data_IF_714678241503
#
_entry.id   IF_714678241503
#
_cell.length_a   1.000
_cell.length_b   1.000
_cell.length_c   1.000
_cell.angle_alpha   90.00
_cell.angle_beta   90.00
_cell.angle_gamma   90.00
#
_symmetry.space_group_name_H-M   'P 1'
#
loop_
_entity.id
_entity.type
_entity.pdbx_description
1 polymer ?
#
# COMPACT_ATOMS: atom_id res chain seq x y z
N UNK A 1 14.73 19.15 -5.64
CA UNK A 1 13.50 20.21 -5.45
C UNK A 1 12.84 19.61 -4.49
N UNK A 2 12.80 20.47 -3.34
CA UNK A 2 12.09 19.89 -2.05
C UNK A 2 10.41 20.27 -2.28
N UNK A 3 9.59 18.93 -2.90
CA UNK A 3 8.07 19.45 -2.96
C UNK A 3 7.39 18.73 -1.75
N UNK A 4 7.50 19.24 -0.25
CA UNK A 4 6.85 18.61 0.65
C UNK A 4 5.35 19.30 0.14
N UNK A 5 4.27 17.98 -0.45
CA UNK A 5 3.46 17.84 -0.31
C UNK A 5 2.87 17.48 1.49
N UNK A 6 1.39 17.14 1.97
CA UNK A 6 1.40 16.93 3.45
C UNK A 6 1.59 15.63 3.59
N UNK A 7 2.11 15.56 4.73
CA UNK A 7 2.66 14.18 4.89
C UNK A 7 1.62 13.39 5.66
N UNK A 8 0.32 12.90 5.03
CA UNK A 8 -0.44 12.58 4.68
C UNK A 8 0.37 10.92 4.87
N UNK A 9 -0.29 10.07 5.86
CA UNK A 9 -0.38 8.79 5.66
C UNK A 9 -0.71 7.85 4.49
N UNK A 10 -1.26 8.31 4.20
CA UNK A 10 -2.16 7.59 2.71
C UNK A 10 -1.35 7.37 1.94
N UNK A 11 -0.27 7.99 1.03
CA UNK A 11 0.13 7.68 -0.22
C UNK A 11 1.96 7.75 -0.15
N UNK A 12 2.21 6.56 1.00
CA UNK A 12 3.57 6.23 1.00
C UNK A 12 4.79 7.27 1.86
N UNK A 13 4.44 8.45 1.54
CA UNK A 13 5.79 9.28 2.44
C UNK A 13 6.49 9.26 1.18
N UNK A 14 7.69 9.91 2.44
CA UNK A 14 8.88 10.31 1.64
C UNK A 14 9.70 9.15 0.72
N UNK A 15 10.29 8.57 -0.25
CA UNK A 15 10.88 7.26 -0.88
C UNK A 15 12.73 7.48 -0.24
N UNK A 16 12.70 6.79 0.11
CA UNK A 16 14.30 6.37 0.61
C UNK A 16 14.39 5.14 0.75
N UNK A 17 15.88 4.59 0.98
CA UNK A 17 16.35 3.18 1.62
C UNK A 17 15.54 2.56 2.67
N UNK A 18 15.57 3.29 3.66
CA UNK A 18 14.67 2.77 5.26
C UNK A 18 13.54 3.35 5.14
N UNK A 19 12.53 3.39 3.86
CA UNK A 19 11.43 3.45 4.38
C UNK A 19 10.37 2.28 4.86
N UNK A 20 10.89 0.98 4.17
CA UNK A 20 10.28 0.27 5.18
C UNK A 20 10.39 0.45 6.23
N UNK A 21 10.83 0.96 7.09
CA UNK A 21 11.47 1.20 8.50
C UNK A 21 10.79 2.50 8.75
N UNK A 22 10.35 2.86 8.37
CA UNK A 22 9.48 4.13 8.79
C UNK A 22 7.98 3.89 9.61
N UNK A 23 7.33 5.27 10.04
CA UNK A 23 5.94 5.08 10.47
C UNK A 23 4.82 4.74 9.76
N UNK A 24 5.03 4.56 8.44
CA UNK A 24 3.86 4.51 7.53
C UNK A 24 3.85 2.75 6.81
N UNK A 25 5.26 2.27 6.61
CA UNK A 25 5.35 0.91 6.10
C UNK A 25 5.78 -0.28 7.39
N UNK A 26 6.73 0.65 8.57
CA UNK A 26 7.25 -0.53 9.21
C UNK A 26 6.21 -1.00 9.67
N UNK A 27 5.15 -0.47 10.23
CA UNK A 27 4.02 -1.21 11.21
C UNK A 27 4.04 -2.46 10.85
N UNK A 28 3.66 -2.82 9.35
CA UNK A 28 3.24 -3.62 8.78
C UNK A 28 3.87 -4.79 7.96
N UNK A 29 5.03 -4.78 8.29
CA UNK A 29 5.93 -5.69 7.60
C UNK A 29 7.18 -5.78 8.16
N UNK A 30 7.95 -4.88 8.71
CA UNK A 30 9.24 -4.58 9.70
C UNK A 30 9.73 -5.20 10.14
N UNK A 31 9.17 -6.02 11.03
CA UNK A 31 9.19 -6.56 12.30
C UNK A 31 10.38 -7.84 12.75
N UNK A 32 10.44 -8.48 11.83
CA UNK A 32 11.26 -9.66 11.19
C UNK A 32 12.03 -9.46 10.14
N UNK A 33 12.46 -8.36 9.22
CA UNK A 33 13.33 -8.12 8.33
C UNK A 33 14.39 -8.62 8.57
N UNK A 34 14.92 -7.86 9.89
CA UNK A 34 16.56 -7.97 10.22
C UNK A 34 16.95 -9.68 9.99
N UNK A 35 16.17 -10.45 11.13
CA UNK A 35 16.05 -12.12 11.12
C UNK A 35 16.34 -12.21 9.91
N UNK A 36 14.87 -12.22 9.00
CA UNK A 36 15.05 -13.14 7.46
C UNK A 36 16.57 -12.40 6.47
N UNK A 37 16.84 -11.44 6.93
CA UNK A 37 18.24 -11.02 6.36
C UNK A 37 19.40 -12.00 6.76
N UNK A 38 19.65 -12.05 8.07
CA UNK A 38 20.37 -13.13 9.02
C UNK A 38 20.37 -14.13 8.91
N UNK A 39 19.24 -14.79 8.86
CA UNK A 39 19.21 -15.70 8.43
C UNK A 39 19.73 -16.04 7.13
N UNK A 40 18.90 -15.60 5.99
CA UNK A 40 19.16 -16.14 4.61
C UNK A 40 21.01 -16.09 4.13
N UNK A 41 21.51 -15.04 4.98
CA UNK A 41 23.08 -14.38 5.00
C UNK A 41 23.95 -15.75 5.68
N UNK A 42 23.67 -16.64 7.20
CA UNK A 42 23.91 -17.92 7.80
C UNK A 42 23.25 -18.78 6.84
N UNK A 43 22.26 -19.59 6.24
CA UNK A 43 22.08 -20.25 5.82
C UNK A 43 23.00 -20.36 4.16
N UNK A 44 22.65 -19.22 3.50
CA UNK A 44 23.99 -18.94 2.31
C UNK A 44 25.35 -19.22 2.34
N UNK A 45 25.81 -18.73 3.84
CA UNK A 45 27.24 -19.25 4.32
C UNK A 45 27.45 -20.67 4.57
N UNK A 46 26.70 -21.24 5.20
CA UNK A 46 26.87 -22.63 5.78
C UNK A 46 26.75 -23.41 4.81
N UNK A 47 26.06 -22.81 3.78
CA UNK A 47 25.92 -23.67 2.55
C UNK A 47 26.78 -23.97 0.73
N UNK A 48 27.60 -22.29 1.35
CA UNK A 48 28.60 -21.90 0.08
C UNK A 48 28.98 -22.92 -0.46
N UNK A 49 29.88 -23.88 -0.13
CA UNK A 49 30.48 -25.09 -0.28
C UNK A 49 29.65 -26.51 -1.14
N UNK A 50 28.15 -26.15 -0.65
CA UNK A 50 27.02 -27.12 -1.56
C UNK A 50 26.38 -27.05 -2.97
N UNK A 51 26.76 -28.42 -3.51
CA UNK A 51 26.48 -28.63 -4.85
C UNK A 51 25.19 -27.07 -5.54
N UNK A 52 25.64 -26.26 -6.84
CA UNK A 52 25.10 -25.95 -7.38
C UNK A 52 23.35 -25.98 -7.33
N UNK A 53 23.08 -26.94 -7.26
CA UNK A 53 21.53 -27.80 -7.13
C UNK A 53 20.88 -28.35 -6.05
N UNK A 54 21.27 -27.63 -4.93
CA UNK A 54 21.11 -28.06 -3.83
C UNK A 54 20.14 -26.87 -3.50
N UNK A 55 19.10 -27.84 -3.02
CA UNK A 55 17.23 -27.39 -3.27
C UNK A 55 17.14 -26.58 -1.98
N UNK A 56 17.76 -26.44 -0.84
CA UNK A 56 17.62 -25.29 0.35
C UNK A 56 18.20 -23.79 0.11
N UNK A 57 19.61 -24.51 -0.62
CA UNK A 57 20.33 -22.83 -1.51
C UNK A 57 19.47 -22.68 -2.21
N UNK A 58 18.60 -22.98 -3.14
CA UNK A 58 18.21 -22.58 -4.31
C UNK A 58 16.74 -21.99 -3.49
N UNK A 59 16.05 -22.24 -2.55
CA UNK A 59 14.96 -22.04 -2.04
C UNK A 59 15.52 -20.39 -0.96
N UNK A 60 16.63 -20.55 -0.46
CA UNK A 60 16.85 -19.33 0.25
C UNK A 60 17.19 -18.06 -0.80
N UNK A 61 17.93 -18.09 -2.18
CA UNK A 61 18.15 -17.13 -2.84
C UNK A 61 16.58 -16.73 -3.52
N UNK A 62 15.62 -17.83 -3.85
CA UNK A 62 14.62 -17.69 -4.21
C UNK A 62 13.76 -16.85 -3.30
N UNK A 63 13.69 -16.63 -1.85
CA UNK A 63 13.06 -16.02 -0.91
C UNK A 63 13.43 -14.75 -0.59
N UNK A 64 14.90 -14.70 -0.51
CA UNK A 64 16.05 -13.95 -0.55
C UNK A 64 16.20 -12.62 -1.84
N UNK A 65 15.81 -13.43 -3.00
CA UNK A 65 15.76 -12.31 -3.91
C UNK A 65 14.20 -11.67 -4.13
N UNK A 66 13.20 -12.42 -4.06
CA UNK A 66 12.22 -12.10 -3.82
C UNK A 66 11.68 -10.87 -2.75
N UNK A 67 12.23 -11.32 -1.74
CA UNK A 67 12.41 -10.15 -0.34
C UNK A 67 13.14 -8.86 -0.91
N UNK A 68 14.16 -9.18 -1.23
CA UNK A 68 15.37 -7.82 -1.68
C UNK A 68 14.71 -6.64 -2.50
N UNK A 69 14.03 -7.65 -3.65
CA UNK A 69 12.78 -6.61 -5.02
C UNK A 69 11.84 -6.33 -4.43
N UNK A 70 11.19 -6.57 -3.58
CA UNK A 70 10.15 -6.01 -3.12
C UNK A 70 10.54 -4.92 -2.25
N UNK A 71 11.93 -4.94 -1.37
CA UNK A 71 12.02 -4.09 -0.32
C UNK A 71 12.93 -2.89 -1.30
N UNK A 72 13.42 -2.82 -2.20
CA UNK A 72 14.17 -2.16 -3.31
C UNK A 72 12.96 -1.19 -4.08
N UNK A 73 11.69 -1.86 -4.59
CA UNK A 73 10.40 -1.27 -5.35
C UNK A 73 9.98 -0.98 -4.51
N UNK A 74 9.49 -0.91 -3.32
CA UNK A 74 8.44 -0.38 -1.87
C UNK A 74 9.34 0.87 -1.56
N UNK A 75 10.74 0.41 -1.37
CA UNK A 75 11.51 1.81 -0.96
C UNK A 75 11.48 2.96 -1.94
N UNK A 76 11.82 2.51 -3.11
CA UNK A 76 12.28 3.63 -4.54
C UNK A 76 10.99 4.41 -4.93
N UNK A 77 9.90 3.35 -5.32
CA UNK A 77 8.23 3.87 -5.76
C UNK A 77 8.19 5.44 -5.42
N UNK A 78 8.23 6.43 -6.30
CA UNK A 78 7.35 7.52 -6.61
C UNK A 78 6.09 7.62 -6.34
N UNK A 79 5.19 8.89 -5.99
CA UNK A 79 3.95 8.75 -6.44
C UNK A 79 2.91 7.55 -5.99
N UNK A 80 1.69 7.04 -6.15
CA UNK A 80 0.60 6.96 -5.62
C UNK A 80 0.93 4.81 -5.07
N UNK A 81 1.41 4.95 -3.74
CA UNK A 81 1.59 3.76 -2.82
C UNK A 81 0.87 3.67 -1.55
N UNK A 82 0.74 2.44 -1.68
CA UNK A 82 -0.11 2.26 0.23
C UNK A 82 0.19 1.31 0.57
N UNK A 83 0.57 1.79 1.70
CA UNK A 83 1.58 0.80 2.92
C UNK A 83 1.24 -0.79 2.97
N UNK A 84 -0.19 -1.16 2.57
CA UNK A 84 -0.78 -2.40 2.79
C UNK A 84 0.09 -3.52 1.39
N UNK A 85 0.70 -2.72 0.46
CA UNK A 85 1.21 -3.18 -0.55
C UNK A 85 2.75 -4.49 -0.19
N UNK A 86 2.69 -3.99 0.98
CA UNK A 86 3.91 -4.81 1.63
C UNK A 86 3.81 -6.39 1.99
N UNK A 87 2.61 -6.31 2.58
CA UNK A 87 1.85 -7.78 2.63
C UNK A 87 2.39 -8.72 1.57
N UNK A 88 2.70 -8.21 0.19
CA UNK A 88 3.62 -9.36 -0.25
C UNK A 88 4.87 -9.92 -0.06
N UNK A 89 5.20 -9.39 1.05
CA UNK A 89 6.91 -10.00 1.41
C UNK A 89 7.03 -10.61 2.94
N UNK A 90 5.42 -10.64 3.11
CA UNK A 90 5.21 -11.51 4.23
C UNK A 90 5.72 -13.34 3.63
N UNK A 91 5.21 -14.05 2.68
CA UNK A 91 5.92 -15.63 2.88
C UNK A 91 7.13 -15.09 2.49
N UNK A 92 8.00 -14.55 2.12
CA UNK A 92 9.28 -14.15 1.99
C UNK A 92 10.05 -14.46 3.17
N UNK A 93 9.70 -13.30 4.62
CA UNK A 93 9.86 -13.29 5.54
C UNK A 93 9.63 -14.46 6.58
N UNK A 94 8.54 -15.12 6.45
CA UNK A 94 8.16 -16.18 6.50
C UNK A 94 8.77 -17.15 6.70
N UNK A 95 9.12 -17.24 5.30
CA UNK A 95 9.91 -18.73 5.00
C UNK A 95 11.66 -18.34 5.36
N UNK A 96 11.97 -17.19 4.75
CA UNK A 96 13.15 -16.91 5.63
C UNK A 96 13.66 -17.29 6.89
N UNK A 97 12.67 -16.99 8.13
CA UNK A 97 13.10 -16.89 9.44
C UNK A 97 13.10 -18.33 9.81
N UNK A 98 11.83 -18.97 8.88
CA UNK A 98 11.30 -20.59 9.18
C UNK A 98 12.46 -21.25 9.21
N UNK A 99 13.41 -21.19 7.50
CA UNK A 99 14.62 -21.42 7.30
C UNK A 99 15.13 -21.73 8.16
N UNK A 100 15.87 -20.21 8.60
CA UNK A 100 17.21 -19.91 9.48
C UNK A 100 17.20 -19.68 10.82
N UNK A 101 15.86 -19.96 11.93
CA UNK A 101 15.58 -19.93 13.15
C UNK A 101 16.22 -21.53 13.61
N UNK A 102 15.83 -22.84 12.74
CA UNK A 102 16.87 -23.82 13.15
C UNK A 102 18.51 -23.85 13.24
N UNK A 103 19.20 -22.82 12.25
CA UNK A 103 20.11 -23.12 12.20
C UNK A 103 20.92 -22.11 13.18
N UNK A 104 20.23 -21.06 13.39
CA UNK A 104 20.67 -19.94 14.52
C UNK A 104 20.94 -20.90 16.42
N UNK A 105 19.51 -21.41 16.20
CA UNK A 105 19.27 -22.05 17.43
C UNK A 105 20.49 -23.31 17.78
N UNK A 106 20.73 -24.34 16.33
CA UNK A 106 21.38 -25.29 16.39
C UNK A 106 23.31 -24.62 16.64
N UNK A 107 23.35 -23.50 16.11
CA UNK A 107 25.10 -23.24 15.89
C UNK A 107 25.04 -22.32 17.42
N UNK A 108 23.44 -21.95 18.22
CA UNK A 108 24.16 -21.18 19.56
C UNK A 108 24.15 -22.61 20.71
N UNK A 109 23.31 -23.27 20.36
CA UNK A 109 22.93 -24.63 21.36
C UNK A 109 24.83 -25.55 21.30
N UNK A 110 24.79 -25.62 20.41
CA UNK A 110 26.58 -26.03 20.15
C UNK A 110 27.71 -25.59 20.16
N UNK A 111 27.19 -23.99 21.01
CA UNK A 111 28.37 -23.33 20.77
C UNK A 111 29.78 -22.74 20.01
N UNK A 112 29.13 -23.01 18.34
CA UNK A 112 29.62 -22.90 17.35
C UNK A 112 30.35 -21.21 17.40
N UNK A 113 31.42 -20.96 16.43
CA UNK A 113 31.95 -19.49 16.23
C UNK A 113 30.84 -18.59 15.51
N UNK A 114 29.38 -19.08 15.15
CA UNK A 114 28.68 -17.82 14.89
C UNK A 114 27.34 -18.15 15.60
N UNK A 115 27.43 -18.64 17.28
CA UNK A 115 26.79 -18.44 18.63
C UNK A 115 26.39 -17.48 18.68
N UNK A 116 26.79 -16.10 18.36
CA UNK A 116 26.54 -14.72 19.13
C UNK A 116 24.95 -14.38 17.93
N UNK A 117 25.20 -14.51 16.69
CA UNK A 117 24.35 -14.43 15.82
C UNK A 117 22.93 -14.33 16.67
N UNK A 118 22.36 -15.41 17.24
CA UNK A 118 21.16 -15.77 18.43
C UNK A 118 21.02 -14.10 19.05
N UNK A 119 22.14 -13.86 20.15
CA UNK A 119 21.76 -12.76 20.79
C UNK A 119 21.18 -11.50 19.78
N UNK A 120 22.38 -11.37 19.01
CA UNK A 120 22.27 -10.14 17.66
C UNK A 120 20.97 -10.21 17.40
N UNK A 121 20.19 -11.65 17.13
CA UNK A 121 18.79 -11.47 15.83
C UNK A 121 17.70 -11.46 17.12
N UNK A 122 17.97 -11.34 18.21
CA UNK A 122 16.74 -10.90 19.58
C UNK A 122 17.22 -9.80 19.58
N UNK A 123 18.00 -9.12 20.05
CA UNK A 123 18.77 -7.86 20.23
C UNK A 123 18.03 -6.88 18.86
N UNK A 124 17.96 -7.28 17.88
CA UNK A 124 17.84 -5.99 16.87
C UNK A 124 16.01 -6.39 16.43
N UNK A 125 15.62 -7.48 16.69
CA UNK A 125 14.10 -7.72 16.79
C UNK A 125 13.75 -6.96 18.03
N UNK A 126 13.96 -7.00 18.79
CA UNK A 126 13.46 -6.17 20.04
C UNK A 126 13.78 -4.63 19.72
N UNK A 127 14.81 -3.89 19.52
CA UNK A 127 14.76 -2.45 19.28
C UNK A 127 14.19 -2.33 18.08
N UNK A 128 13.44 -2.97 16.99
CA UNK A 128 13.08 -2.82 15.96
C UNK A 128 11.23 -2.92 16.75
N UNK A 129 11.02 -3.45 17.00
CA UNK A 129 9.55 -3.90 17.83
C UNK A 129 9.33 -2.38 18.91
N UNK A 130 10.52 -2.11 19.20
CA UNK A 130 10.32 -0.76 20.48
C UNK A 130 10.01 0.12 19.32
N UNK A 131 10.65 0.93 18.26
CA UNK A 131 10.69 1.53 17.53
C UNK A 131 9.35 1.58 16.85
N UNK A 132 8.79 0.37 16.20
CA UNK A 132 7.22 0.33 15.52
C UNK A 132 6.27 0.48 16.84
N UNK A 133 6.51 -0.10 17.99
CA UNK A 133 5.62 0.18 18.70
C UNK A 133 5.34 1.51 19.57
N UNK A 134 6.85 2.15 19.31
CA UNK A 134 6.75 3.74 19.82
C UNK A 134 6.24 5.31 18.45
N UNK A 135 5.58 4.00 17.41
CA UNK A 135 5.46 5.44 16.75
C UNK A 135 4.08 5.57 17.06
N UNK A 136 3.18 4.85 17.64
CA UNK A 136 1.73 5.18 17.80
C UNK A 136 1.52 5.89 19.37
N UNK A 137 2.67 4.42 19.82
CA UNK A 137 2.50 4.63 21.44
C UNK A 137 1.07 4.17 22.22
N UNK A 138 0.07 3.40 21.35
CA UNK A 138 -1.34 2.90 21.70
C UNK A 138 -1.23 2.37 22.87
N UNK A 139 -0.57 0.98 23.30
CA UNK A 139 -0.28 0.15 23.84
C UNK A 139 1.17 0.17 24.69
N UNK A 140 1.36 0.75 25.51
CA UNK A 140 2.50 1.10 26.93
C UNK A 140 3.32 -0.37 26.89
N UNK A 141 2.12 -0.83 27.64
CA UNK A 141 2.02 -2.59 28.12
C UNK A 141 2.75 -3.26 27.72
N UNK A 142 2.90 -3.33 26.18
CA UNK A 142 2.99 -4.37 25.33
C UNK A 142 4.24 -4.25 24.51
N UNK A 143 4.74 -2.62 24.56
CA UNK A 143 6.66 -2.33 24.54
C UNK A 143 6.85 -2.93 25.70
N UNK A 144 6.39 -2.56 26.63
CA UNK A 144 7.37 -3.34 27.92
C UNK A 144 7.41 -4.28 28.17
N UNK A 145 6.60 -5.32 27.49
CA UNK A 145 6.76 -6.90 27.75
C UNK A 145 7.61 -6.83 26.53
N UNK A 146 7.64 -6.32 25.38
CA UNK A 146 8.84 -6.64 24.60
C UNK A 146 10.49 -6.23 25.23
N UNK A 147 9.95 -5.36 25.49
CA UNK A 147 11.50 -4.52 26.06
C UNK A 147 12.17 -5.68 27.67
N UNK A 148 11.07 -6.04 28.28
CA UNK A 148 11.26 -7.26 29.19
C UNK A 148 12.17 -8.39 28.79
N UNK A 149 11.13 -9.01 27.83
CA UNK A 149 11.11 -10.51 27.28
C UNK A 149 12.69 -10.28 26.34
N UNK A 150 12.46 -9.30 25.40
CA UNK A 150 14.05 -9.29 24.48
C UNK A 150 15.04 -9.33 25.07
N UNK A 151 14.63 -7.85 26.61
CA UNK A 151 16.34 -7.68 26.98
C UNK A 151 16.21 -8.91 27.47
N UNK A 152 16.12 -9.49 28.73
CA UNK A 152 16.02 -10.87 29.59
C UNK A 152 16.60 -12.05 28.89
N UNK A 153 16.16 -12.20 27.53
CA UNK A 153 16.29 -13.34 26.91
C UNK A 153 17.90 -12.97 25.91
N UNK A 154 18.16 -11.55 25.77
CA UNK A 154 19.24 -11.55 25.41
C UNK A 154 20.64 -11.37 26.19
N UNK A 155 20.17 -11.02 27.09
CA UNK A 155 20.87 -11.17 28.71
C UNK A 155 21.51 -12.55 29.12
N UNK A 156 19.97 -13.72 29.39
CA UNK A 156 20.20 -14.88 29.37
C UNK A 156 21.20 -15.55 28.66
N UNK A 157 21.23 -15.23 27.24
CA UNK A 157 21.76 -15.83 26.54
C UNK A 157 23.46 -15.59 25.81
N UNK A 158 23.76 -14.53 26.78
CA UNK A 158 25.50 -14.24 26.64
C UNK A 158 26.03 -14.41 28.17
N UNK A 159 25.42 -14.97 28.96
CA UNK A 159 25.54 -16.03 30.26
C UNK A 159 26.16 -16.94 30.43
N UNK A 160 27.33 -17.75 30.34
CA UNK A 160 28.16 -18.68 30.23
C UNK A 160 27.59 -19.85 30.93
N UNK A 161 26.26 -19.76 31.83
CA UNK A 161 25.27 -20.85 32.15
C UNK A 161 24.64 -21.67 31.49
N UNK A 162 24.74 -21.47 30.46
CA UNK A 162 23.93 -22.23 29.56
C UNK A 162 23.82 -24.20 29.38
N UNK A 163 23.93 -24.58 30.28
CA UNK A 163 23.93 -25.87 30.09
C UNK A 163 22.46 -26.67 30.40
N UNK A 164 21.85 -25.84 31.49
CA UNK A 164 20.40 -26.25 31.94
C UNK A 164 19.54 -26.70 30.67
N UNK A 165 18.77 -27.48 30.60
CA UNK A 165 17.61 -27.53 29.36
C UNK A 165 16.27 -26.67 29.66
N UNK A 166 15.97 -26.41 31.03
CA UNK A 166 14.71 -25.49 31.03
C UNK A 166 15.24 -23.82 30.91
N UNK A 167 16.99 -23.62 30.81
CA UNK A 167 16.80 -22.07 30.45
C UNK A 167 16.98 -22.24 28.99
N UNK A 168 17.01 -22.71 28.56
CA UNK A 168 17.19 -23.00 27.13
C UNK A 168 15.50 -22.83 26.61
N UNK A 169 14.81 -23.67 27.24
CA UNK A 169 13.17 -23.17 26.64
C UNK A 169 12.68 -22.34 27.58
N UNK A 170 13.26 -21.39 28.61
CA UNK A 170 13.09 -19.72 28.53
C UNK A 170 13.16 -19.42 27.89
N UNK A 171 14.54 -19.06 27.42
CA UNK A 171 15.28 -18.68 26.23
C UNK A 171 14.70 -18.20 25.20
N UNK A 172 14.19 -19.63 24.73
CA UNK A 172 13.36 -19.70 23.79
C UNK A 172 11.99 -19.21 23.97
N UNK A 173 11.21 -19.21 24.76
CA UNK A 173 10.18 -18.44 25.23
C UNK A 173 9.58 -17.16 25.07
N UNK A 174 10.98 -16.62 25.45
CA UNK A 174 11.12 -15.45 25.71
C UNK A 174 11.37 -14.46 24.25
N UNK A 175 12.41 -14.77 23.76
CA UNK A 175 12.86 -15.03 22.18
C UNK A 175 11.23 -15.03 21.21
N UNK A 176 10.63 -15.80 21.26
CA UNK A 176 8.99 -15.61 20.62
C UNK A 176 8.68 -15.02 21.12
N UNK A 177 8.47 -14.53 22.49
CA UNK A 177 7.25 -13.72 22.77
C UNK A 177 7.98 -12.40 22.24
N UNK A 178 9.05 -11.78 22.89
CA UNK A 178 10.00 -10.53 22.21
C UNK A 178 9.84 -10.48 20.39
N UNK A 179 9.45 -11.53 19.49
CA UNK A 179 9.53 -11.50 18.20
C UNK A 179 8.39 -11.15 17.90
N UNK A 180 7.30 -12.08 18.55
CA UNK A 180 5.80 -12.27 18.15
C UNK A 180 4.90 -12.12 19.04
N UNK A 181 4.95 -11.20 19.81
CA UNK A 181 3.73 -10.39 20.71
C UNK A 181 3.37 -9.38 19.80
N UNK A 182 4.13 -8.56 19.41
CA UNK A 182 3.87 -7.55 18.73
C UNK A 182 3.29 -7.67 17.27
N UNK A 183 3.56 -8.22 16.46
CA UNK A 183 2.89 -8.90 15.40
C UNK A 183 1.89 -9.56 15.32
N UNK A 184 1.59 -10.32 15.99
CA UNK A 184 0.22 -11.07 16.47
C UNK A 184 -0.88 -10.08 16.98
N UNK A 185 -0.87 -9.18 18.21
CA UNK A 185 -1.36 -7.84 18.29
C UNK A 185 -1.59 -7.05 17.43
N UNK A 186 -0.92 -6.59 16.71
CA UNK A 186 -1.08 -6.26 15.66
C UNK A 186 -2.30 -6.38 14.12
N UNK A 187 -1.92 -8.12 14.24
CA UNK A 187 -2.34 -9.12 13.37
C UNK A 187 -3.97 -9.33 13.75
N UNK A 188 -4.21 -9.35 15.08
CA UNK A 188 -5.46 -9.49 15.79
C UNK A 188 -6.49 -8.45 15.96
N UNK A 189 -5.49 -7.26 16.42
CA UNK A 189 -6.63 -5.91 16.65
C UNK A 189 -6.99 -5.34 14.78
N UNK A 190 -6.34 -5.52 13.73
CA UNK A 190 -6.28 -5.37 12.49
C UNK A 190 -7.61 -6.04 12.24
N UNK A 191 -7.61 -7.72 12.43
CA UNK A 191 -8.83 -8.25 11.71
C UNK A 191 -9.83 -8.50 12.73
N UNK A 192 -10.03 -7.38 14.10
CA UNK A 192 -10.91 -7.84 14.59
C UNK A 192 -12.05 -6.14 14.44
N UNK A 193 -11.04 -5.31 13.61
CA UNK A 193 -11.67 -3.64 13.57
C UNK A 193 -12.13 -4.38 12.13
N UNK A 194 -13.33 -3.21 11.78
CA UNK A 194 -14.25 -2.78 10.51
C UNK A 194 -13.29 -2.19 9.91
N UNK A 195 -12.67 -2.10 8.65
CA UNK A 195 -12.59 -1.04 7.65
C UNK A 195 -13.34 -0.45 6.76
N UNK A 196 -13.06 0.81 7.10
CA UNK A 196 -14.31 1.74 6.02
C UNK A 196 -13.50 2.66 5.27
N UNK A 197 -13.40 3.09 4.22
CA UNK A 197 -12.58 4.12 3.45
C UNK A 197 -11.68 3.30 2.95
N UNK A 198 -10.52 4.25 2.05
CA UNK A 198 -9.87 3.26 0.62
C UNK A 198 -8.69 3.15 1.03
N UNK A 199 -7.78 3.53 2.04
CA UNK A 199 -6.64 3.00 2.58
C UNK A 199 -6.54 2.67 4.04
N UNK A 200 -6.17 1.14 3.98
CA UNK A 200 -6.46 0.34 5.63
C UNK A 200 -4.77 0.22 6.03
N UNK A 201 -5.00 0.63 7.31
CA UNK A 201 -3.57 0.04 7.85
C UNK A 201 -3.66 -0.60 8.73
N UNK A 202 -2.63 -1.16 8.88
CA UNK A 202 -2.62 -2.62 9.92
C UNK A 202 -2.34 -2.07 11.58
N UNK A 203 -2.96 -2.80 12.77
CA UNK A 203 -2.47 -2.22 14.09
C UNK A 203 -3.46 -1.75 14.92
N UNK A 204 -3.26 -1.15 16.20
CA UNK A 204 -4.51 -0.71 16.95
C UNK A 204 -4.31 0.82 16.48
N UNK A 205 -5.61 1.57 16.51
CA UNK A 205 -6.41 2.47 15.77
C UNK A 205 -6.46 2.14 14.50
N UNK A 206 -6.21 1.02 13.74
CA UNK A 206 -6.76 1.03 12.44
C UNK A 206 -7.74 1.29 11.81
N UNK A 207 -7.84 2.38 10.90
CA UNK A 207 -8.88 2.79 10.41
C UNK A 207 -8.38 3.14 9.03
N UNK A 208 -9.62 2.73 7.54
CA UNK A 208 -8.78 3.23 6.69
C UNK A 208 -9.29 4.88 6.58
N UNK A 209 -8.33 5.50 6.22
CA UNK A 209 -8.30 6.82 5.84
C UNK A 209 -9.55 7.10 5.44
N UNK A 210 -10.06 7.94 6.49
CA UNK A 210 -11.58 9.03 5.43
C UNK A 210 -11.87 10.05 4.17
N UNK A 211 -12.00 10.56 3.47
CA UNK A 211 -11.88 11.52 2.81
C UNK A 211 -10.73 11.54 1.47
N UNK A 212 -10.06 10.34 1.34
CA UNK A 212 -9.13 10.66 0.61
C UNK A 212 -9.16 10.80 -0.83
N UNK A 213 -10.78 9.62 -1.56
CA UNK A 213 -10.60 8.76 -2.73
C UNK A 213 -12.98 9.50 -2.54
N UNK A 214 -12.70 10.64 -2.07
CA UNK A 214 -13.92 10.89 -2.75
C UNK A 214 -15.24 10.05 -1.97
N UNK A 215 -15.12 9.79 -0.63
CA UNK A 215 -15.75 8.40 -0.72
C UNK A 215 -17.80 8.39 -0.04
N UNK A 216 -17.38 9.75 0.09
CA UNK A 216 -19.33 10.02 0.46
C UNK A 216 -19.75 11.23 -0.90
N UNK A 217 -18.87 11.15 -1.86
CA UNK A 217 -19.06 12.14 -3.17
C UNK A 217 -20.76 11.56 -3.97
N UNK A 218 -21.02 12.36 -3.68
CA UNK A 218 -22.41 12.24 -5.08
C UNK A 218 -23.00 13.33 -5.83
N UNK A 219 -23.15 13.11 -7.05
CA UNK A 219 -24.11 14.11 -8.26
C UNK A 219 -25.27 14.74 -7.63
N UNK A 220 -25.13 16.00 -8.42
CA UNK A 220 -26.53 16.89 -8.25
C UNK A 220 -27.77 15.65 -8.77
N UNK A 221 -28.59 15.61 -7.66
CA UNK A 221 -30.06 15.33 -8.56
C UNK A 221 -30.68 15.83 -9.23
N UNK A 222 -30.31 17.26 -9.63
CA UNK A 222 -30.80 17.71 -10.85
C UNK A 222 -30.06 17.03 -12.16
N UNK A 223 -28.63 17.34 -12.08
CA UNK A 223 -27.78 16.29 -13.51
C UNK A 223 -28.36 15.15 -13.65
N UNK A 224 -28.71 14.28 -12.54
CA UNK A 224 -28.30 12.46 -12.43
C UNK A 224 -30.09 12.65 -13.03
N UNK A 225 -31.07 13.02 -13.12
CA UNK A 225 -32.37 13.17 -13.60
C UNK A 225 -31.88 13.72 -14.96
N UNK A 226 -31.41 14.67 -15.06
CA UNK A 226 -31.43 15.30 -16.63
C UNK A 226 -30.53 14.51 -17.51
N UNK A 227 -29.81 13.32 -16.87
CA UNK A 227 -29.07 12.47 -17.61
C UNK A 227 -29.54 11.52 -18.08
N UNK A 228 -30.68 10.62 -17.09
CA UNK A 228 -31.25 9.47 -17.24
C UNK A 228 -32.53 10.14 -17.98
N UNK A 229 -33.38 10.96 -18.09
CA UNK A 229 -34.14 11.56 -19.20
C UNK A 229 -33.77 11.30 -20.22
N UNK A 230 -32.80 11.87 -20.59
CA UNK A 230 -32.19 11.90 -21.90
C UNK A 230 -31.32 10.98 -22.60
N UNK A 231 -31.00 9.91 -21.86
CA UNK A 231 -30.32 8.62 -22.05
C UNK A 231 -30.64 8.37 -23.59
N UNK A 232 -31.33 8.57 -24.00
CA UNK A 232 -31.95 7.60 -26.06
C UNK A 232 -30.94 6.40 -25.96
N UNK A 233 -30.94 5.37 -24.97
CA UNK A 233 -30.32 4.13 -25.27
C UNK A 233 -28.75 4.44 -25.48
N UNK A 234 -27.99 5.54 -24.94
CA UNK A 234 -26.44 5.44 -24.74
C UNK A 234 -26.05 4.55 -23.96
N UNK A 235 -25.14 3.88 -24.55
CA UNK A 235 -24.19 2.56 -23.55
C UNK A 235 -23.82 3.61 -22.30
N UNK A 236 -23.39 4.79 -22.82
CA UNK A 236 -22.79 5.31 -21.30
C UNK A 236 -23.18 6.77 -21.25
N UNK A 237 -23.46 6.44 -19.93
CA UNK A 237 -24.77 7.98 -19.35
C UNK A 237 -24.08 9.60 -19.74
N UNK A 238 -22.20 9.42 -19.44
CA UNK A 238 -21.72 9.88 -19.60
C UNK A 238 -20.45 10.32 -19.64
N UNK A 239 -19.85 11.20 -20.52
CA UNK A 239 -17.83 10.94 -19.99
C UNK A 239 -17.96 12.27 -19.47
N UNK A 240 -16.72 12.07 -19.32
CA UNK A 240 -15.85 13.03 -17.92
C UNK A 240 -14.69 12.47 -17.89
N UNK A 241 -13.76 13.31 -17.50
CA UNK A 241 -12.77 13.36 -17.54
C UNK A 241 -11.24 12.19 -16.50
N UNK A 242 -11.98 11.75 -15.70
CA UNK A 242 -11.69 11.49 -14.20
C UNK A 242 -12.43 9.85 -13.92
N UNK A 243 -12.18 9.27 -13.35
CA UNK A 243 -12.71 8.21 -12.30
C UNK A 243 -12.93 8.84 -11.46
N UNK A 244 -12.43 9.91 -10.51
CA UNK A 244 -13.27 10.39 -9.35
C UNK A 244 -14.22 11.40 -9.88
N UNK A 245 -14.43 11.81 -11.23
CA UNK A 245 -15.78 12.63 -12.02
C UNK A 245 -16.77 11.82 -12.17
N UNK A 246 -16.45 9.98 -12.50
CA UNK A 246 -17.31 9.44 -13.09
C UNK A 246 -17.99 8.63 -11.69
N UNK A 247 -17.22 8.51 -10.61
CA UNK A 247 -17.43 7.97 -9.16
C UNK A 247 -19.22 8.49 -9.01
N UNK A 248 -18.70 9.44 -8.63
CA UNK A 248 -20.09 10.45 -8.09
C UNK A 248 -21.48 9.94 -8.89
N UNK A 249 -21.60 10.65 -9.81
CA UNK A 249 -22.56 10.15 -11.22
C UNK A 249 -22.93 8.66 -11.05
N UNK A 250 -22.21 7.76 -11.15
CA UNK A 250 -22.20 6.09 -11.46
C UNK A 250 -23.09 6.05 -10.30
N UNK A 251 -22.62 6.50 -9.09
CA UNK A 251 -22.89 5.94 -7.81
C UNK A 251 -24.79 6.52 -7.60
N UNK A 252 -24.72 7.89 -8.01
CA UNK A 252 -26.00 8.21 -8.42
C UNK A 252 -27.41 7.88 -8.58
N UNK A 253 -26.50 7.80 -10.47
CA UNK A 253 -27.62 7.22 -11.34
C UNK A 253 -27.70 5.51 -11.39
N UNK A 254 -26.91 4.67 -10.91
CA UNK A 254 -27.04 3.21 -11.17
C UNK A 254 -26.51 3.16 -12.36
N UNK A 255 -25.96 3.79 -13.36
CA UNK A 255 -25.71 3.78 -14.82
C UNK A 255 -24.25 3.95 -15.69
N UNK A 256 -23.48 3.36 -16.34
CA UNK A 256 -22.10 3.81 -16.25
C UNK A 256 -22.15 5.21 -17.21
N UNK A 257 -20.50 5.48 -16.38
CA UNK A 257 -20.02 6.69 -16.93
C UNK A 257 -18.77 6.49 -17.37
N UNK A 258 -18.41 7.05 -18.46
CA UNK A 258 -17.37 6.75 -19.12
C UNK A 258 -16.03 7.56 -18.91
N UNK A 259 -15.39 7.20 -17.58
CA UNK A 259 -13.88 8.00 -17.45
C UNK A 259 -12.65 7.90 -18.65
N UNK A 260 -12.48 9.05 -19.40
CA UNK A 260 -11.63 9.09 -20.18
C UNK A 260 -10.30 8.68 -20.11
N UNK A 261 -9.82 9.59 -18.75
CA UNK A 261 -8.63 9.70 -18.89
C UNK A 261 -7.65 9.19 -17.12
N UNK A 262 -8.73 7.76 -17.00
CA UNK A 262 -7.87 7.01 -15.90
C UNK A 262 -8.32 7.31 -14.58
N UNK A 263 -7.67 6.89 -13.87
CA UNK A 263 -7.92 8.35 -12.01
C UNK A 263 -8.00 9.10 -11.84
N UNK A 264 -7.02 10.27 -12.45
CA UNK A 264 -6.49 11.50 -12.30
C UNK A 264 -7.45 12.00 -13.31
N UNK A 265 -7.19 11.59 -14.77
CA UNK A 265 -7.45 12.36 -16.24
C UNK A 265 -6.09 12.68 -17.00
N UNK A 266 -5.11 12.33 -16.53
CA UNK A 266 -4.10 12.13 -17.02
C UNK A 266 -3.46 11.16 -18.10
N UNK A 267 -4.46 10.20 -18.03
CA UNK A 267 -4.10 8.94 -18.60
C UNK A 267 -4.79 9.02 -20.45
N UNK A 268 -3.70 9.04 -21.39
CA UNK A 268 -4.03 8.85 -22.66
C UNK A 268 -4.62 7.36 -22.92
N UNK A 269 -5.97 6.89 -22.69
CA UNK A 269 -6.20 5.56 -23.12
C UNK A 269 -7.38 5.16 -24.16
N UNK A 270 -7.76 6.69 -24.76
CA UNK A 270 -8.81 6.70 -25.61
C UNK A 270 -8.11 8.18 -26.52
N UNK A 271 -8.11 8.11 -27.88
CA UNK A 271 -7.65 9.38 -28.94
C UNK A 271 -8.62 9.98 -29.48
N UNK A 272 -8.65 10.63 -29.69
CA UNK A 272 -9.86 11.69 -29.89
C UNK A 272 -10.49 11.45 -31.24
N UNK A 273 -10.15 10.25 -32.62
CA UNK A 273 -10.72 9.60 -33.42
C UNK A 273 -11.47 9.10 -32.53
N UNK A 274 -11.02 7.64 -32.25
CA UNK A 274 -12.30 6.84 -31.29
C UNK A 274 -13.06 7.79 -30.52
N UNK A 275 -12.77 8.78 -29.35
CA UNK A 275 -13.85 9.58 -28.82
C UNK A 275 -15.01 9.87 -30.16
N UNK A 276 -14.83 10.33 -31.28
CA UNK A 276 -15.51 11.11 -32.18
C UNK A 276 -16.25 9.71 -32.46
N UNK A 277 -15.61 8.47 -32.96
CA UNK A 277 -16.10 7.54 -33.48
C UNK A 277 -17.47 6.79 -32.12
N UNK A 278 -17.28 6.72 -30.69
CA UNK A 278 -18.02 6.65 -29.82
C UNK A 278 -19.41 7.67 -29.91
N UNK A 279 -19.23 8.64 -30.41
CA UNK A 279 -20.14 9.92 -30.34
C UNK A 279 -21.09 9.43 -31.61
N UNK A 280 -20.62 9.29 -32.70
CA UNK A 280 -21.11 8.81 -34.18
C UNK A 280 -22.25 7.47 -34.09
N UNK A 281 -21.18 6.60 -33.28
CA UNK A 281 -22.06 5.40 -32.85
C UNK A 281 -23.21 5.48 -31.85
N UNK A 282 -23.17 6.55 -31.30
CA UNK A 282 -24.90 6.77 -30.37
C UNK A 282 -23.99 6.03 -29.07
N UNK A 283 -22.97 5.79 -28.72
CA UNK A 283 -22.56 5.24 -27.59
C UNK A 283 -22.27 6.27 -26.13
N UNK A 284 -22.23 7.56 -26.76
CA UNK A 284 -21.68 8.67 -25.65
C UNK A 284 -22.77 9.70 -26.42
N UNK A 285 -23.42 10.44 -26.04
CA UNK A 285 -23.82 11.93 -26.40
C UNK A 285 -23.50 12.62 -25.12
N UNK A 286 -23.71 12.60 -24.02
CA UNK A 286 -23.38 13.92 -23.10
C UNK A 286 -21.69 13.64 -22.12
N UNK A 287 -21.32 15.42 -22.63
CA UNK A 287 -19.77 15.30 -21.60
C UNK A 287 -19.81 16.23 -20.63
N UNK A 288 -19.45 15.54 -19.02
CA UNK A 288 -19.53 16.65 -18.11
C UNK A 288 -18.78 16.84 -17.33
N UNK A 289 -18.08 18.06 -17.44
CA UNK A 289 -17.23 18.41 -16.34
C UNK A 289 -17.30 19.55 -15.16
N UNK A 290 -16.74 18.81 -13.86
CA UNK A 290 -17.00 19.73 -12.29
C UNK A 290 -16.49 21.27 -12.49
N UNK A 291 -17.60 22.17 -12.59
CA UNK A 291 -17.14 23.47 -12.78
C UNK A 291 -16.49 24.07 -11.75
N UNK A 292 -16.12 22.77 -10.67
CA UNK A 292 -15.51 23.97 -9.45
C UNK A 292 -14.17 23.56 -9.38
N UNK A 293 -13.77 22.46 -10.20
CA UNK A 293 -12.27 21.78 -10.30
C UNK A 293 -11.77 23.19 -10.99
N UNK A 294 -12.31 23.55 -12.16
CA UNK A 294 -11.65 25.10 -12.89
C UNK A 294 -10.70 26.05 -11.97
N UNK A 295 -11.24 26.04 -10.72
CA UNK A 295 -10.63 27.25 -9.71
C UNK A 295 -9.33 26.52 -8.44
N UNK A 296 -9.39 25.26 -8.57
CA UNK A 296 -7.90 24.40 -8.05
C UNK A 296 -7.04 24.16 -8.86
N UNK A 297 -5.95 25.44 -9.09
CA UNK A 297 -4.59 24.73 -9.30
C UNK A 297 -3.86 23.86 -8.27
N UNK A 298 -4.61 22.83 -7.83
CA UNK A 298 -3.14 22.19 -7.32
C UNK A 298 -2.32 21.24 -8.31
N UNK A 299 -1.65 20.57 -8.05
CA UNK A 299 -0.61 19.66 -8.58
C UNK A 299 -1.09 19.04 -9.69
N UNK A 300 -2.52 18.19 -8.81
CA UNK A 300 -2.78 17.09 -9.61
C UNK A 300 -4.77 17.39 -10.79
N UNK A 301 -4.23 18.84 -10.69
CA UNK A 301 -5.34 19.13 -12.40
C UNK A 301 -4.40 19.50 -13.68
N UNK A 302 -3.84 19.92 -13.58
CA UNK A 302 -3.35 20.25 -14.80
C UNK A 302 -2.26 19.28 -14.97
N UNK A 303 -3.02 18.66 -16.55
CA UNK A 303 -2.27 17.84 -17.01
C UNK A 303 -0.91 17.77 -17.75
N UNK A 304 -0.01 17.00 -17.24
CA UNK A 304 1.34 16.85 -17.85
C UNK A 304 1.36 15.98 -19.31
N UNK A 305 2.60 17.21 -19.67
CA UNK A 305 2.26 16.41 -21.26
C UNK A 305 1.95 15.00 -21.78
N UNK A 306 0.14 15.14 -22.23
CA UNK A 306 -0.18 14.06 -22.24
C UNK A 306 -1.23 13.30 -21.72
N UNK A 307 -2.43 13.83 -21.66
CA UNK A 307 -3.73 14.47 -21.29
C UNK A 307 -5.14 14.57 -22.46
N UNK A 308 -6.13 13.93 -21.77
CA UNK A 308 -7.55 14.14 -23.19
C UNK A 308 -7.31 15.53 -23.44
N UNK A 309 -6.47 16.51 -23.32
CA UNK A 309 -6.93 18.09 -23.87
C UNK A 309 -7.66 18.24 -25.14
N UNK A 310 -7.22 17.13 -25.78
CA UNK A 310 -7.89 17.35 -27.33
C UNK A 310 -9.15 17.05 -27.24
N UNK A 311 -9.24 16.13 -26.81
CA UNK A 311 -11.04 15.44 -26.56
C UNK A 311 -11.81 16.96 -25.81
N UNK A 312 -11.31 17.46 -24.59
CA UNK A 312 -11.79 18.45 -23.97
C UNK A 312 -12.25 19.48 -24.90
N UNK A 313 -11.11 20.13 -25.32
CA UNK A 313 -10.97 21.19 -26.75
C UNK A 313 -11.93 20.56 -27.48
N UNK A 314 -12.26 19.90 -28.41
CA UNK A 314 -13.40 19.25 -28.99
C UNK A 314 -14.77 19.50 -28.83
N UNK A 315 -15.15 18.34 -27.51
CA UNK A 315 -15.63 19.25 -26.88
C UNK A 315 -16.45 20.02 -26.75
N UNK A 316 -15.49 21.02 -26.03
CA UNK A 316 -15.90 22.28 -25.83
C UNK A 316 -16.04 23.54 -27.35
N UNK A 317 -15.31 23.38 -28.30
CA UNK A 317 -15.40 23.83 -29.62
C UNK A 317 -16.79 23.31 -30.38
N UNK A 318 -17.56 21.74 -30.22
CA UNK A 318 -18.27 21.42 -31.47
C UNK A 318 -19.95 20.96 -30.53
N UNK A 319 -19.55 20.84 -29.20
CA UNK A 319 -20.82 20.11 -28.02
C UNK A 319 -21.12 21.68 -27.84
N UNK A 320 -22.79 21.36 -27.62
CA UNK A 320 -23.23 22.44 -27.38
C UNK A 320 -24.16 22.69 -25.51
N UNK A 321 -23.54 23.41 -25.12
CA UNK A 321 -23.39 23.65 -23.60
C UNK A 321 -25.15 23.50 -23.52
N UNK A 322 -25.20 22.70 -22.55
CA UNK A 322 -26.99 22.58 -21.83
C UNK A 322 -26.76 23.12 -20.42
N UNK A 323 -27.90 23.95 -20.45
CA UNK A 323 -29.01 23.88 -18.88
C UNK A 323 -29.49 23.22 -18.93
N UNK A 324 -29.40 22.60 -17.34
CA UNK A 324 -29.81 21.15 -16.76
C UNK A 324 -30.30 21.71 -15.26
N UNK A 325 -30.81 23.22 -15.33
CA UNK A 325 -31.00 23.48 -13.81
C UNK A 325 -30.39 23.90 -12.95
N UNK A 326 -29.22 22.50 -12.62
CA UNK A 326 -27.93 22.84 -11.88
C UNK A 326 -26.80 24.06 -11.80
N UNK A 327 -25.56 23.71 -10.90
CA UNK A 327 -24.51 24.71 -11.11
C UNK A 327 -23.31 24.33 -10.63
N UNK A 328 -23.41 22.55 -10.46
CA UNK A 328 -22.03 21.88 -9.98
C UNK A 328 -21.09 21.10 -10.96
N UNK A 329 -21.89 20.91 -12.31
CA UNK A 329 -21.62 20.66 -13.80
C UNK A 329 -21.58 21.57 -14.74
N UNK A 330 -21.22 21.07 -15.87
CA UNK A 330 -20.51 21.81 -17.29
C UNK A 330 -21.04 20.76 -17.85
N UNK A 331 -21.94 20.66 -19.01
CA UNK A 331 -22.88 19.69 -19.54
C UNK A 331 -22.86 20.11 -21.07
N UNK A 332 -22.11 19.33 -21.74
CA UNK A 332 -21.74 19.45 -23.36
C UNK A 332 -22.96 18.33 -23.89
N UNK A 333 -23.68 19.08 -25.19
CA UNK A 333 -24.23 17.57 -25.50
C UNK A 333 -23.83 17.69 -27.14
N UNK A 334 -22.99 16.29 -27.51
CA UNK A 334 -22.75 15.75 -28.50
C UNK A 334 -22.97 15.85 -29.80
N UNK A 335 -24.45 15.81 -29.30
CA UNK A 335 -26.06 15.32 -30.44
C UNK A 335 -25.36 16.13 -32.39
N UNK A 336 -24.89 16.98 -32.15
CA UNK A 336 -24.68 17.55 -33.48
C UNK A 336 -23.13 17.24 -33.92
N UNK A 337 -22.98 16.40 -33.23
CA UNK A 337 -21.47 15.66 -33.67
C UNK A 337 -21.44 14.57 -34.15
N UNK A 338 -22.64 13.70 -33.76
CA UNK A 338 -23.40 12.26 -33.91
C UNK A 338 -23.40 11.76 -35.65
#
# INVERSE_FOLDING_TARGET
GRGGGPGGVGFGGETGVLRIFNESFGPNIAWLIPVALISAGLVIWLLRRAPRHDKERIGVLLWLGWLLMHIVIFSMTSGIIHPYYVVAMAPAVAALVGIGAPYIWQAYTRRTKVAWILPLSIALTTILSIIMLGYSNYWPWLMWLVVIAGGVATILTLLPLLQAKWLKQIILGLAITAGMAAPIVFSVSTVATAHSGSIPTAGPGASAMSNTNNELARAESTLVSFLLENRHGTTWLAAVNSANESAPIQLSSGQPVMAIGGFNGSDSTLTLSQFKQLVKQGKVRYYVVNSRQGKSGGPSGMGGPGGNSEILLWVKSTGSKVDYGGAQYTVYDLAAAA
#
